data_IF_587160720821
#
_entry.id   IF_587160720821
#
_cell.length_a   1.000
_cell.length_b   1.000
_cell.length_c   1.000
_cell.angle_alpha   90.00
_cell.angle_beta   90.00
_cell.angle_gamma   90.00
#
_symmetry.space_group_name_H-M   'P 1'
#
loop_
_entity.id
_entity.type
_entity.pdbx_description
1 polymer ?
#
# COMPACT_ATOMS: atom_id res chain seq x y z
N UNK A 1 -46.66 34.60 -37.16
CA UNK A 1 -46.29 35.45 -35.54
C UNK A 1 -46.27 33.86 -35.18
N UNK A 2 -44.89 33.21 -35.39
CA UNK A 2 -44.21 32.05 -34.58
C UNK A 2 -43.52 32.09 -33.49
N UNK A 3 -44.04 31.34 -32.59
CA UNK A 3 -43.47 31.78 -31.30
C UNK A 3 -42.40 30.54 -31.32
N UNK A 4 -41.07 30.64 -30.91
CA UNK A 4 -39.95 30.05 -31.03
C UNK A 4 -40.25 29.31 -29.33
N UNK A 5 -40.60 28.27 -28.96
CA UNK A 5 -40.22 28.06 -27.70
C UNK A 5 -38.67 26.95 -27.28
N UNK A 6 -38.22 28.41 -26.56
CA UNK A 6 -36.82 27.81 -26.39
C UNK A 6 -36.59 26.43 -25.19
N UNK A 7 -36.51 25.72 -25.55
CA UNK A 7 -36.44 24.56 -24.83
C UNK A 7 -34.98 24.69 -24.15
N UNK A 8 -34.79 25.01 -22.16
CA UNK A 8 -33.77 25.39 -21.29
C UNK A 8 -33.37 23.16 -21.31
N UNK A 9 -32.26 23.31 -22.50
CA UNK A 9 -31.56 21.47 -22.13
C UNK A 9 -30.67 21.96 -20.88
N UNK A 10 -31.51 21.54 -19.62
CA UNK A 10 -30.56 21.42 -18.10
C UNK A 10 -29.19 20.38 -18.53
N UNK A 11 -28.39 20.89 -18.95
CA UNK A 11 -27.26 20.12 -18.63
C UNK A 11 -27.20 19.57 -16.77
N UNK A 12 -27.10 18.17 -16.83
CA UNK A 12 -26.55 17.57 -15.55
C UNK A 12 -25.44 18.09 -16.00
N UNK A 13 -24.73 19.00 -14.83
CA UNK A 13 -22.66 18.79 -14.81
C UNK A 13 -22.76 17.27 -13.92
N UNK A 14 -22.05 16.53 -14.71
CA UNK A 14 -22.26 15.18 -14.40
C UNK A 14 -20.71 15.75 -13.75
N UNK A 15 -20.40 15.23 -12.29
CA UNK A 15 -19.40 15.86 -11.70
C UNK A 15 -18.46 14.51 -12.45
N UNK A 16 -17.01 15.11 -12.49
CA UNK A 16 -15.47 14.16 -12.86
C UNK A 16 -15.75 13.06 -12.10
N UNK A 17 -15.51 11.86 -12.64
CA UNK A 17 -15.05 10.58 -11.87
C UNK A 17 -14.05 10.61 -11.29
N UNK A 18 -14.12 10.25 -9.57
CA UNK A 18 -13.37 9.99 -9.00
C UNK A 18 -12.58 9.35 -9.35
N UNK A 19 -11.20 9.28 -9.34
CA UNK A 19 -10.12 8.57 -10.01
C UNK A 19 -9.12 8.12 -8.72
N UNK A 20 -9.44 6.93 -8.57
CA UNK A 20 -8.53 6.23 -7.61
C UNK A 20 -7.28 5.37 -7.68
N UNK A 21 -6.21 5.58 -7.50
CA UNK A 21 -4.97 4.97 -7.65
C UNK A 21 -4.90 3.99 -6.08
N UNK A 22 -4.06 2.82 -6.60
CA UNK A 22 -3.80 1.25 -5.87
C UNK A 22 -2.48 1.23 -6.05
N UNK A 23 -2.02 1.19 -4.83
CA UNK A 23 -0.43 0.43 -5.13
C UNK A 23 -0.38 -0.95 -5.40
N UNK A 24 0.34 -1.90 -6.36
CA UNK A 24 0.15 -2.80 -6.47
C UNK A 24 1.13 -3.81 -5.67
N UNK A 25 0.38 -3.84 -4.12
CA UNK A 25 1.35 -4.47 -3.44
C UNK A 25 1.20 -6.15 -3.31
N UNK A 26 0.40 -6.68 -4.35
CA UNK A 26 0.43 -8.03 -5.11
C UNK A 26 0.41 -8.17 -6.64
N UNK A 27 0.01 -8.67 -7.14
CA UNK A 27 -0.50 -8.60 -8.55
C UNK A 27 -1.47 -7.48 -9.29
N UNK A 28 -1.33 -7.10 -10.49
CA UNK A 28 -2.21 -5.46 -9.96
C UNK A 28 -3.83 -6.32 -10.58
N UNK A 29 -3.76 -7.27 -11.42
CA UNK A 29 -4.97 -7.87 -11.50
C UNK A 29 -5.80 -8.03 -10.51
N UNK A 30 -5.14 -9.03 -9.45
CA UNK A 30 -5.42 -9.35 -8.21
C UNK A 30 -6.10 -8.33 -7.32
N UNK A 31 -5.12 -6.92 -7.61
CA UNK A 31 -5.63 -5.69 -6.24
C UNK A 31 -6.74 -4.77 -6.98
N UNK A 32 -6.96 -5.04 -8.57
CA UNK A 32 -7.87 -4.50 -8.90
C UNK A 32 -9.14 -4.80 -8.97
N UNK A 33 -9.25 -6.72 -8.87
CA UNK A 33 -10.12 -7.22 -8.64
C UNK A 33 -10.47 -7.08 -6.83
N UNK A 34 -9.53 -7.19 -6.02
CA UNK A 34 -10.34 -6.72 -4.48
C UNK A 34 -10.98 -5.50 -4.10
N UNK A 35 -10.17 -4.53 -4.91
CA UNK A 35 -10.74 -3.36 -4.65
C UNK A 35 -11.84 -2.64 -5.69
N UNK A 36 -12.23 -3.78 -6.83
CA UNK A 36 -13.82 -2.84 -7.59
C UNK A 36 -14.70 -3.15 -6.45
N UNK A 37 -15.22 -4.04 -5.81
CA UNK A 37 -15.99 -3.80 -4.90
C UNK A 37 -16.39 -2.71 -4.08
N UNK A 38 -15.15 -2.30 -3.47
CA UNK A 38 -14.53 -0.54 -2.56
C UNK A 38 -15.22 0.49 -3.77
N UNK A 39 -14.82 0.45 -4.88
CA UNK A 39 -15.06 1.48 -5.85
C UNK A 39 -16.31 1.48 -6.19
N UNK A 40 -17.14 0.46 -6.51
CA UNK A 40 -18.33 0.10 -6.63
C UNK A 40 -19.09 0.72 -5.34
N UNK A 41 -19.24 0.65 -4.47
CA UNK A 41 -19.84 1.30 -2.93
C UNK A 41 -19.85 2.52 -2.94
N UNK A 42 -18.04 3.08 -3.18
CA UNK A 42 -17.80 4.54 -3.05
C UNK A 42 -18.24 5.51 -4.32
N UNK A 43 -18.49 4.63 -5.61
CA UNK A 43 -19.81 5.16 -6.53
C UNK A 43 -21.30 5.32 -5.73
N UNK A 44 -21.38 4.25 -5.11
CA UNK A 44 -23.04 4.47 -5.04
C UNK A 44 -23.16 5.77 -3.60
N UNK A 45 -22.26 5.91 -2.90
CA UNK A 45 -22.26 6.89 -1.58
C UNK A 45 -21.64 8.08 -1.67
N UNK A 46 -20.89 8.30 -2.88
CA UNK A 46 -20.62 9.34 -3.47
C UNK A 46 -21.90 10.31 -4.50
N UNK A 47 -22.40 9.07 -5.13
CA UNK A 47 -23.32 9.63 -5.93
C UNK A 47 -22.79 9.92 -7.71
N UNK A 48 -21.44 9.26 -7.39
CA UNK A 48 -20.65 9.47 -8.64
C UNK A 48 -19.67 8.71 -9.24
N UNK A 49 -19.49 8.68 -10.25
CA UNK A 49 -18.22 7.59 -11.13
C UNK A 49 -16.86 7.38 -10.40
N UNK A 50 -16.65 6.23 -10.44
CA UNK A 50 -15.29 5.93 -9.77
C UNK A 50 -14.62 5.26 -10.45
N UNK A 51 -13.38 5.48 -10.41
CA UNK A 51 -12.16 4.91 -11.80
C UNK A 51 -11.15 4.10 -10.80
N UNK A 52 -11.14 3.24 -11.16
CA UNK A 52 -10.00 2.44 -10.51
C UNK A 52 -8.01 2.69 -11.56
N UNK A 53 -7.37 2.33 -11.13
CA UNK A 53 -5.93 2.85 -11.56
C UNK A 53 -4.75 1.96 -11.21
N UNK A 54 -4.58 0.82 -11.00
CA UNK A 54 -3.62 0.13 -10.24
C UNK A 54 -2.24 -0.12 -11.88
N UNK A 55 -1.07 0.60 -11.71
CA UNK A 55 -0.45 0.31 -12.44
C UNK A 55 0.75 -0.95 -12.06
N UNK A 56 1.53 -0.92 -12.53
CA UNK A 56 2.55 -1.96 -12.90
C UNK A 56 3.77 -2.28 -11.54
N UNK A 57 3.84 -0.45 -10.71
CA UNK A 57 4.74 -0.60 -9.63
C UNK A 57 4.18 0.86 -8.71
N UNK A 58 4.45 0.72 -7.41
CA UNK A 58 4.23 1.57 -6.51
C UNK A 58 4.58 3.26 -7.00
N UNK A 59 5.72 3.42 -7.82
CA UNK A 59 6.48 4.83 -8.17
C UNK A 59 4.86 5.81 -9.23
N UNK A 60 4.61 4.92 -9.85
CA UNK A 60 3.84 5.02 -10.83
C UNK A 60 2.15 5.89 -9.90
N UNK A 61 1.99 5.26 -9.14
CA UNK A 61 0.78 5.93 -7.88
C UNK A 61 1.28 7.11 -7.94
N UNK A 62 2.21 7.46 -6.96
CA UNK A 62 2.80 9.03 -6.61
C UNK A 62 3.33 9.31 -7.52
N UNK A 63 3.81 9.35 -8.87
CA UNK A 63 3.61 10.07 -10.28
C UNK A 63 2.24 10.57 -10.56
N UNK A 64 0.89 9.51 -10.60
CA UNK A 64 -0.07 10.25 -10.97
C UNK A 64 -1.03 10.79 -9.71
N UNK A 65 -0.64 10.82 -8.67
CA UNK A 65 -0.56 12.10 -7.83
C UNK A 65 -0.42 13.34 -7.84
N UNK A 66 0.92 13.02 -8.36
CA UNK A 66 1.93 14.59 -8.42
C UNK A 66 1.48 15.29 -9.80
N UNK A 67 0.73 14.52 -10.33
CA UNK A 67 0.52 15.43 -11.70
C UNK A 67 -0.95 15.34 -11.81
N UNK A 68 -1.81 15.13 -10.82
CA UNK A 68 -3.18 15.37 -10.82
C UNK A 68 -3.90 14.42 -11.61
N UNK A 69 -3.31 13.16 -12.10
CA UNK A 69 -3.99 12.15 -12.50
C UNK A 69 -5.03 11.62 -11.94
N UNK A 70 -4.77 11.09 -10.74
CA UNK A 70 -5.75 10.29 -9.77
C UNK A 70 -6.00 11.57 -8.76
N UNK A 71 -7.12 11.59 -7.70
CA UNK A 71 -8.04 12.24 -6.95
C UNK A 71 -7.69 11.60 -4.98
N UNK A 72 -7.85 10.55 -5.33
CA UNK A 72 -7.63 9.57 -3.69
C UNK A 72 -6.65 7.88 -4.44
N UNK A 73 -5.91 7.79 -3.37
CA UNK A 73 -4.71 6.48 -3.85
C UNK A 73 -5.01 5.84 -2.13
N UNK A 74 -4.88 4.44 -2.59
CA UNK A 74 -4.00 3.81 -1.59
C UNK A 74 -2.89 4.07 -1.76
N UNK A 75 -2.01 4.36 -0.88
CA UNK A 75 -0.78 4.41 -0.43
C UNK A 75 -0.04 3.15 1.01
N UNK A 76 1.02 2.98 0.93
CA UNK A 76 1.95 2.58 2.20
C UNK A 76 2.06 3.62 2.39
N UNK A 77 2.93 3.99 4.02
CA UNK A 77 3.57 5.01 4.63
C UNK A 77 4.71 5.80 3.89
N UNK A 78 5.30 4.92 2.98
CA UNK A 78 6.81 5.16 2.10
C UNK A 78 6.37 6.10 0.91
N UNK A 79 5.26 5.39 0.26
CA UNK A 79 4.63 6.41 -0.90
C UNK A 79 3.63 7.13 -0.33
N UNK A 80 3.59 7.18 0.44
CA UNK A 80 2.86 8.57 0.77
C UNK A 80 3.79 9.42 1.57
N UNK A 81 4.94 9.34 1.65
CA UNK A 81 6.00 10.54 2.53
C UNK A 81 6.54 11.00 1.11
N UNK A 82 6.27 10.03 0.21
CA UNK A 82 6.92 10.33 -1.21
C UNK A 82 6.10 11.29 -1.67
N UNK A 83 5.03 10.87 -2.08
CA UNK A 83 3.63 11.47 -2.47
C UNK A 83 3.39 13.35 -2.13
N UNK A 84 3.51 13.32 -0.45
CA UNK A 84 3.68 14.37 0.02
C UNK A 84 4.82 15.29 -0.36
N UNK A 85 6.25 14.85 -0.54
CA UNK A 85 7.14 15.58 -0.77
C UNK A 85 6.99 16.18 -2.50
N UNK A 86 5.68 15.87 -3.10
CA UNK A 86 5.61 16.25 -4.39
C UNK A 86 4.43 17.15 -4.86
N UNK A 87 3.52 16.17 -3.64
CA UNK A 87 2.04 17.01 -4.24
C UNK A 87 1.40 17.23 -2.68
N UNK A 88 0.54 18.73 -2.29
CA UNK A 88 -0.46 18.89 -1.52
C UNK A 88 -1.48 17.67 -1.06
N UNK A 89 -1.14 16.54 -0.27
CA UNK A 89 -2.24 15.55 0.14
C UNK A 89 -2.17 15.31 1.16
N UNK A 90 -3.12 14.84 2.21
CA UNK A 90 -3.29 14.83 3.12
C UNK A 90 -4.09 12.90 3.59
N UNK A 91 -3.55 11.93 4.36
CA UNK A 91 -3.62 11.04 4.68
C UNK A 91 -5.61 11.19 5.30
N UNK A 92 -6.60 10.26 5.30
CA UNK A 92 -7.70 10.48 5.74
C UNK A 92 -8.15 9.20 6.56
N UNK A 93 -8.28 8.25 6.18
CA UNK A 93 -8.23 7.24 6.64
C UNK A 93 -7.29 5.80 6.56
N UNK A 94 -7.46 4.94 7.45
CA UNK A 94 -6.67 3.43 7.21
C UNK A 94 -7.59 2.32 7.85
N UNK A 95 -7.24 0.95 7.18
CA UNK A 95 -7.45 0.11 7.80
C UNK A 95 -7.52 -0.36 9.47
N UNK A 96 -8.82 -0.71 10.17
CA UNK A 96 -8.71 -1.36 10.76
C UNK A 96 -8.60 -3.07 11.31
N UNK A 97 -6.77 -3.29 11.08
CA UNK A 97 -6.08 -4.90 11.07
C UNK A 97 -7.04 -5.99 11.66
N UNK A 98 -7.89 -7.08 10.81
CA UNK A 98 -9.08 -8.02 11.55
C UNK A 98 -7.87 -8.91 12.84
N UNK A 99 -6.91 -9.10 12.44
CA UNK A 99 -6.32 -9.69 12.85
C UNK A 99 -5.66 -9.50 14.58
N UNK A 100 -5.53 -7.82 14.75
CA UNK A 100 -5.19 -7.38 16.06
C UNK A 100 -5.91 -6.45 16.80
N UNK A 101 -7.18 -6.02 15.64
CA UNK A 101 -8.00 -4.68 15.99
C UNK A 101 -7.33 -3.17 16.22
N UNK A 102 -6.11 -3.10 15.68
CA UNK A 102 -5.76 -2.05 15.92
C UNK A 102 -5.59 -1.75 14.65
N UNK A 103 -4.94 -0.36 13.85
CA UNK A 103 -4.78 0.61 12.41
C UNK A 103 -3.53 0.01 12.20
N UNK A 104 -2.06 -1.02 13.36
CA UNK A 104 -1.03 -0.96 12.81
C UNK A 104 -0.78 -2.62 12.00
N UNK A 105 0.32 -2.93 11.37
CA UNK A 105 1.05 -3.77 10.34
C UNK A 105 2.31 -3.71 10.72
N UNK A 106 2.81 -5.25 10.54
CA UNK A 106 4.36 -5.49 10.75
C UNK A 106 5.11 -5.49 9.63
N UNK A 107 6.23 -5.10 9.33
CA UNK A 107 7.51 -5.70 8.15
C UNK A 107 8.05 -7.09 9.08
N UNK A 108 7.95 -8.10 8.23
CA UNK A 108 9.14 -9.47 8.46
C UNK A 108 9.85 -9.56 7.01
N UNK A 109 11.42 -10.21 7.96
CA UNK A 109 12.52 -10.63 7.20
C UNK A 109 12.36 -12.34 7.26
N UNK A 110 11.91 -12.77 6.22
CA UNK A 110 11.66 -13.87 5.98
C UNK A 110 12.75 -14.94 5.40
N UNK A 111 13.16 -15.99 5.60
CA UNK A 111 13.64 -17.14 5.17
C UNK A 111 13.13 -18.73 4.37
N UNK A 112 13.66 -19.57 3.33
CA UNK A 112 13.55 -20.76 3.12
C UNK A 112 12.72 -21.72 4.86
N UNK A 113 12.18 -21.81 4.53
CA UNK A 113 11.78 -23.02 6.23
C UNK A 113 13.00 -23.91 6.43
N UNK A 114 13.93 -24.32 5.36
CA UNK A 114 14.90 -25.41 5.46
C UNK A 114 16.84 -24.18 5.47
N UNK A 115 16.35 -23.48 5.91
CA UNK A 115 17.69 -22.51 5.57
C UNK A 115 17.96 -22.36 7.19
N UNK A 116 19.51 -22.58 7.06
CA UNK A 116 20.31 -22.45 8.04
C UNK A 116 20.59 -21.47 8.86
N UNK A 117 20.29 -20.08 8.20
CA UNK A 117 19.67 -18.26 8.66
C UNK A 117 18.96 -18.64 9.96
N UNK A 118 19.29 -17.67 11.10
CA UNK A 118 18.79 -18.41 12.14
C UNK A 118 17.73 -16.71 12.70
N UNK A 119 18.77 -15.30 12.18
CA UNK A 119 18.84 -14.32 12.52
C UNK A 119 19.53 -13.21 11.20
N UNK A 120 19.10 -12.20 11.44
CA UNK A 120 19.64 -11.00 10.88
C UNK A 120 20.93 -10.97 10.28
N UNK A 121 21.51 -10.65 11.70
CA UNK A 121 23.00 -10.68 11.63
C UNK A 121 24.02 -12.04 10.52
N UNK A 122 23.19 -12.71 10.30
CA UNK A 122 23.68 -13.74 9.54
C UNK A 122 23.54 -13.56 8.12
N UNK A 123 22.54 -12.80 7.42
CA UNK A 123 22.13 -11.87 5.78
C UNK A 123 23.65 -11.71 5.36
N UNK A 124 24.63 -11.44 5.92
CA UNK A 124 25.81 -11.13 5.39
C UNK A 124 26.22 -11.60 4.67
N UNK A 125 26.41 -11.28 3.29
CA UNK A 125 26.57 -11.89 1.57
C UNK A 125 25.59 -12.80 1.16
N UNK A 126 24.51 -12.81 1.91
CA UNK A 126 23.12 -13.54 1.58
C UNK A 126 22.22 -12.80 0.10
N UNK A 127 21.43 -13.42 -0.64
CA UNK A 127 21.06 -13.01 -1.59
C UNK A 127 19.50 -12.48 -1.30
N UNK A 128 19.09 -11.40 -1.43
CA UNK A 128 17.59 -10.50 -0.76
C UNK A 128 16.56 -10.50 -1.75
N UNK A 129 15.71 -10.49 -1.18
CA UNK A 129 14.31 -10.31 -2.04
C UNK A 129 13.80 -8.87 -1.49
N UNK A 130 13.75 -7.88 -1.95
CA UNK A 130 12.99 -6.52 -1.48
C UNK A 130 11.58 -6.87 -2.05
N UNK A 131 10.32 -5.72 -1.93
CA UNK A 131 9.54 -5.68 -2.42
C UNK A 131 9.51 -4.53 -3.41
N UNK A 132 8.47 -3.88 -3.61
CA UNK A 132 8.49 -2.20 -4.67
C UNK A 132 9.51 -1.47 -3.82
N UNK A 133 10.56 -0.82 -4.47
CA UNK A 133 11.31 0.16 -4.08
C UNK A 133 10.73 1.07 -3.25
N UNK A 134 9.28 1.62 -3.45
CA UNK A 134 8.70 2.41 -2.63
C UNK A 134 7.73 1.96 -1.16
N UNK A 135 7.75 0.38 -1.25
CA UNK A 135 7.25 -0.58 -0.25
C UNK A 135 8.17 -0.38 0.95
N UNK A 136 7.13 0.32 1.97
CA UNK A 136 7.17 0.56 3.81
C UNK A 136 7.86 -0.76 4.15
N UNK A 137 7.34 -1.97 4.24
CA UNK A 137 7.18 -3.04 5.03
C UNK A 137 8.49 -4.13 4.18
N UNK A 138 7.75 -3.94 2.53
CA UNK A 138 8.91 -4.86 1.12
C UNK A 138 10.03 -4.26 1.57
N UNK A 139 10.57 -2.96 1.74
CA UNK A 139 11.91 -2.22 1.05
C UNK A 139 12.20 -1.45 2.39
N UNK A 140 11.58 -0.76 2.76
CA UNK A 140 11.97 0.48 3.95
C UNK A 140 12.27 -0.20 5.06
N UNK A 141 11.07 -0.85 5.62
CA UNK A 141 11.91 -1.59 7.37
C UNK A 141 12.36 -2.99 6.90
N UNK A 142 12.77 -3.91 6.41
CA UNK A 142 13.42 -4.88 5.81
C UNK A 142 14.51 -4.14 5.94
N UNK A 143 15.34 -2.80 5.40
CA UNK A 143 16.70 -2.10 5.68
C UNK A 143 16.93 -1.68 6.64
N UNK A 144 15.83 -1.10 7.82
CA UNK A 144 15.70 -0.66 8.69
C UNK A 144 16.45 -1.93 9.62
N UNK A 145 16.01 -3.17 9.80
CA UNK A 145 16.11 -4.26 10.37
C UNK A 145 17.61 -4.51 9.98
N UNK A 146 17.97 -4.60 8.70
CA UNK A 146 19.19 -5.08 7.99
C UNK A 146 20.33 -3.92 8.55
N UNK A 147 20.47 -2.71 8.82
CA UNK A 147 20.78 -1.74 9.24
C UNK A 147 21.18 -1.91 10.78
N UNK A 148 19.74 -1.98 11.31
CA UNK A 148 19.77 -2.54 13.12
C UNK A 148 21.17 -3.43 13.01
N UNK A 149 21.30 -4.55 12.33
CA UNK A 149 22.13 -5.56 12.51
C UNK A 149 23.34 -5.14 12.37
N UNK A 150 23.61 -4.45 11.97
CA UNK A 150 25.34 -3.57 11.28
C UNK A 150 25.68 -3.83 9.27
N UNK A 151 24.06 -4.07 9.03
CA UNK A 151 24.61 -4.64 7.53
C UNK A 151 23.84 -3.33 6.45
N UNK A 152 24.87 -3.24 5.93
CA UNK A 152 24.42 -2.20 4.89
C UNK A 152 24.17 -3.09 3.45
N UNK A 153 21.99 -3.11 3.19
CA UNK A 153 22.00 -3.56 2.32
C UNK A 153 22.58 -3.28 0.63
N UNK A 154 23.21 -2.33 0.86
CA UNK A 154 23.70 -1.81 -0.52
C UNK A 154 25.20 -2.67 -1.06
N UNK A 155 25.84 -2.62 0.24
CA UNK A 155 27.66 -3.70 -0.24
C UNK A 155 27.25 -5.10 0.74
N UNK A 156 26.84 -5.11 2.04
CA UNK A 156 27.35 -6.54 2.51
C UNK A 156 25.98 -7.59 2.18
N UNK A 157 24.87 -7.18 1.60
CA UNK A 157 24.61 -8.61 0.63
C UNK A 157 25.04 -9.09 -0.46
N UNK A 158 24.59 -10.21 -0.38
CA UNK A 158 25.03 -10.84 -1.67
C UNK A 158 24.60 -10.07 -3.37
N UNK A 159 23.24 -10.60 -4.08
CA UNK A 159 22.90 -10.13 -5.20
C UNK A 159 21.54 -9.60 -3.94
N UNK A 160 21.15 -8.33 -4.46
CA UNK A 160 19.74 -7.94 -4.25
C UNK A 160 18.83 -7.45 -5.26
N UNK A 161 17.50 -8.06 -4.92
CA UNK A 161 16.51 -7.58 -6.53
C UNK A 161 15.04 -6.91 -5.71
N UNK A 162 14.56 -5.85 -6.24
CA UNK A 162 13.53 -5.69 -6.00
C UNK A 162 12.01 -6.32 -7.02
N UNK A 163 11.65 -7.23 -6.18
CA UNK A 163 10.47 -8.13 -6.77
C UNK A 163 8.78 -7.17 -7.33
N UNK A 164 8.67 -6.18 -6.74
CA UNK A 164 7.62 -5.40 -6.94
C UNK A 164 6.47 -5.87 -6.26
N UNK A 165 6.04 -7.29 -5.79
CA UNK A 165 4.91 -7.13 -4.76
C UNK A 165 5.48 -8.10 -3.70
N UNK A 166 4.67 -8.21 -2.57
CA UNK A 166 4.83 -9.15 -1.49
C UNK A 166 4.58 -10.77 -2.25
N UNK A 167 3.90 -11.26 -2.76
CA UNK A 167 3.51 -12.14 -3.66
C UNK A 167 4.75 -12.88 -3.86
N UNK A 168 5.07 -12.03 -5.11
CA UNK A 168 6.60 -12.15 -5.55
C UNK A 168 7.75 -13.06 -4.79
N UNK A 169 7.84 -11.38 -3.86
CA UNK A 169 8.84 -11.46 -2.53
C UNK A 169 8.71 -13.45 -1.86
N UNK A 170 7.27 -13.30 -1.82
CA UNK A 170 7.26 -14.61 -0.61
C UNK A 170 7.61 -15.52 -1.79
N UNK A 171 7.54 -15.75 -3.14
CA UNK A 171 7.70 -16.56 -3.79
C UNK A 171 8.87 -16.99 -4.38
N UNK A 172 9.75 -16.04 -4.10
CA UNK A 172 11.20 -15.98 -4.86
C UNK A 172 11.77 -16.91 -3.68
N UNK A 173 11.47 -16.70 -2.24
CA UNK A 173 12.13 -17.10 -0.81
C UNK A 173 11.45 -18.31 -0.76
N UNK A 174 10.36 -19.13 -0.96
CA UNK A 174 9.68 -19.94 -0.98
C UNK A 174 10.17 -20.79 -1.82
N UNK A 175 10.66 -20.59 -2.86
CA UNK A 175 11.26 -21.56 -3.78
C UNK A 175 12.81 -21.41 -3.81
N UNK A 176 13.35 -20.95 -2.51
CA UNK A 176 14.39 -20.71 -2.85
C UNK A 176 15.76 -19.83 -3.63
N UNK A 177 14.76 -18.96 -5.06
CA UNK A 177 15.42 -18.30 -5.95
C UNK A 177 16.18 -16.99 -4.66
N UNK A 178 15.90 -17.12 -3.76
CA UNK A 178 16.77 -16.44 -3.11
C UNK A 178 16.84 -16.72 -1.27
N UNK A 179 17.67 -16.03 -0.49
CA UNK A 179 18.09 -16.94 0.59
C UNK A 179 17.44 -16.12 1.59
N UNK A 180 16.69 -15.06 1.30
CA UNK A 180 15.95 -13.85 2.73
C UNK A 180 15.17 -12.79 1.69
N UNK A 181 14.17 -12.82 2.24
CA UNK A 181 13.61 -11.38 1.85
C UNK A 181 12.61 -10.61 2.72
N UNK A 182 12.03 -9.54 2.12
CA UNK A 182 11.22 -8.54 3.25
C UNK A 182 9.57 -8.80 2.95
N UNK A 183 8.80 -8.58 3.58
CA UNK A 183 7.61 -8.53 3.12
C UNK A 183 6.71 -8.23 4.48
N UNK A 184 5.31 -8.00 4.11
CA UNK A 184 4.53 -7.94 4.91
C UNK A 184 3.80 -9.33 5.48
N UNK A 185 3.29 -8.95 6.83
CA UNK A 185 3.44 -9.86 7.69
C UNK A 185 1.73 -10.53 7.60
N UNK A 186 0.68 -9.72 7.12
CA UNK A 186 -1.25 -10.13 7.10
C UNK A 186 -0.64 -10.86 5.58
N UNK A 187 0.12 -10.29 4.98
CA UNK A 187 -0.02 -10.69 3.25
C UNK A 187 0.68 -11.61 3.22
N UNK A 188 2.00 -12.17 4.25
CA UNK A 188 2.45 -13.29 4.18
C UNK A 188 1.63 -14.80 4.75
N UNK A 189 0.49 -14.35 5.65
CA UNK A 189 -0.06 -15.08 6.54
C UNK A 189 -1.48 -15.56 5.26
N UNK A 190 -2.00 -14.53 4.28
CA UNK A 190 -2.65 -14.39 3.56
C UNK A 190 -2.47 -15.47 2.30
N UNK A 191 -1.90 -15.15 1.90
CA UNK A 191 -0.94 -16.26 0.74
C UNK A 191 -0.21 -17.92 1.43
N UNK A 192 -0.13 -18.17 2.84
CA UNK A 192 -0.14 -18.83 3.35
C UNK A 192 -1.95 -19.70 2.79
N UNK A 193 -2.49 -18.98 3.49
CA UNK A 193 -3.70 -19.43 4.01
C UNK A 193 -4.72 -19.61 2.49
N UNK A 194 -4.58 -19.22 1.31
CA UNK A 194 -4.85 -18.98 0.18
C UNK A 194 -3.96 -20.28 -0.77
N UNK A 195 -2.73 -20.12 0.06
CA UNK A 195 -2.05 -21.21 -1.03
C UNK A 195 -1.13 -20.97 -2.08
N UNK A 196 -1.32 -19.87 -2.13
CA UNK A 196 -0.11 -18.50 -3.04
C UNK A 196 1.07 -19.59 -3.20
N UNK A 197 1.23 -19.42 -1.64
CA UNK A 197 2.89 -20.41 -1.39
C UNK A 197 2.61 -21.71 -0.02
N UNK A 198 2.83 -22.52 -0.50
CA UNK A 198 2.62 -23.90 0.69
C UNK A 198 3.01 -23.04 2.00
N UNK A 199 1.96 -23.77 2.74
CA UNK A 199 2.15 -22.95 4.18
C UNK A 199 3.55 -23.71 4.47
N UNK A 200 3.43 -23.04 5.66
CA UNK A 200 5.17 -23.44 5.93
C UNK A 200 6.50 -23.41 5.32
N UNK A 201 6.30 -23.34 4.39
CA UNK A 201 8.03 -23.01 3.18
C UNK A 201 8.49 -21.93 3.45
N UNK A 202 8.21 -21.05 4.19
CA UNK A 202 8.90 -19.77 4.52
C UNK A 202 9.19 -19.68 5.96
N UNK A 203 10.02 -19.51 6.63
CA UNK A 203 10.42 -18.91 8.40
C UNK A 203 10.08 -17.77 8.54
N UNK A 204 9.92 -16.93 9.23
CA UNK A 204 10.12 -15.28 10.08
C UNK A 204 11.24 -15.28 11.32
N UNK A 205 12.18 -14.46 10.40
CA UNK A 205 13.64 -14.62 11.02
C UNK A 205 13.43 -13.03 11.77
N UNK A 206 12.68 -12.23 11.59
CA UNK A 206 12.84 -11.06 12.06
C UNK A 206 11.30 -10.17 12.15
N UNK A 207 10.80 -9.39 12.96
CA UNK A 207 9.35 -8.71 12.84
C UNK A 207 9.69 -7.08 13.33
N UNK A 208 9.37 -6.53 12.80
CA UNK A 208 9.55 -4.55 12.88
C UNK A 208 8.60 -4.68 14.04
N UNK A 209 9.22 -3.54 14.80
CA UNK A 209 8.09 -2.83 15.34
C UNK A 209 6.78 -2.29 14.70
N UNK A 210 5.88 -2.28 15.59
CA UNK A 210 3.98 -1.85 14.47
C UNK A 210 4.30 -0.57 14.15
N UNK A 211 3.77 -0.54 12.90
CA UNK A 211 3.79 0.49 11.38
C UNK A 211 2.53 0.54 10.94
N UNK A 212 2.46 2.03 11.09
CA UNK A 212 0.55 2.95 10.81
C UNK A 212 0.59 1.87 9.76
N UNK A 213 -0.84 1.86 9.17
CA UNK A 213 -1.66 1.07 8.43
C UNK A 213 -1.52 2.08 6.97
N UNK A 214 -2.06 1.51 6.21
CA UNK A 214 -2.04 1.97 4.44
C UNK A 214 -3.08 2.94 4.93
N UNK A 215 -2.76 4.49 4.01
CA UNK A 215 -3.22 5.67 4.60
C UNK A 215 -4.64 5.43 2.92
N UNK A 216 -5.68 5.78 3.10
CA UNK A 216 -6.22 6.10 1.94
C UNK A 216 -5.93 8.00 1.64
N UNK A 217 -5.61 8.17 0.87
CA UNK A 217 -4.65 9.94 0.71
C UNK A 217 -5.38 10.14 -0.60
N UNK A 218 -5.55 11.64 0.06
CA UNK A 218 -6.49 12.83 -1.24
C UNK A 218 -5.74 13.75 -1.26
N UNK A 219 -5.91 14.14 -2.56
CA UNK A 219 -5.35 15.57 -3.01
C UNK A 219 -6.10 16.70 -1.91
N UNK A 220 -5.36 17.40 -1.32
CA UNK A 220 -6.07 18.76 -1.17
C UNK A 220 -6.61 19.71 -1.90
N UNK A 221 -6.19 19.43 -3.13
CA UNK A 221 -6.86 20.38 -4.18
C UNK A 221 -8.36 20.26 -4.46
N UNK A 222 -8.93 19.03 -3.80
CA UNK A 222 -10.14 18.81 -3.89
C UNK A 222 -10.98 19.51 -2.74
N UNK A 223 -12.27 19.95 -2.63
CA UNK A 223 -12.99 20.58 -1.90
C UNK A 223 -12.94 19.57 -0.77
N UNK A 224 -13.31 20.89 0.76
CA UNK A 224 -13.02 19.99 2.00
C UNK A 224 -14.06 19.06 2.01
N UNK A 225 -15.34 19.75 1.56
CA UNK A 225 -16.72 19.02 1.70
C UNK A 225 -16.90 17.58 1.17
N UNK A 226 -16.11 17.66 0.21
CA UNK A 226 -15.69 16.07 -1.05
C UNK A 226 -14.83 15.49 0.08
N UNK A 227 -14.08 15.81 0.74
CA UNK A 227 -12.86 14.80 1.47
C UNK A 227 -13.39 14.60 2.03
N UNK A 228 -14.18 15.36 3.41
CA UNK A 228 -14.92 14.51 4.45
C UNK A 228 -16.19 13.31 3.52
N UNK A 229 -16.76 14.12 2.76
CA UNK A 229 -17.73 12.90 2.23
C UNK A 229 -16.79 11.25 2.04
N UNK A 230 -16.01 11.71 1.26
CA UNK A 230 -14.99 10.42 1.33
C UNK A 230 -14.53 9.54 2.39
N UNK A 231 -13.87 10.69 3.21
CA UNK A 231 -13.50 9.67 4.56
C UNK A 231 -14.98 9.17 5.08
N UNK A 232 -16.10 9.94 5.42
CA UNK A 232 -17.12 9.57 5.92
C UNK A 232 -17.52 8.61 5.16
N UNK A 233 -17.46 8.12 3.88
CA UNK A 233 -17.94 6.73 3.28
C UNK A 233 -16.90 5.69 3.84
N UNK A 234 -15.41 6.19 3.93
CA UNK A 234 -15.05 4.50 4.36
C UNK A 234 -15.40 4.22 5.86
N UNK A 235 -15.55 5.28 6.54
CA UNK A 235 -15.91 5.51 8.29
C UNK A 235 -17.39 4.82 8.55
N UNK A 236 -17.98 4.75 8.02
CA UNK A 236 -19.74 4.17 7.85
C UNK A 236 -19.75 2.75 6.58
N UNK A 237 -18.36 1.89 6.86
CA UNK A 237 -18.59 0.90 6.00
C UNK A 237 -19.33 -0.21 7.03
N UNK A 238 -20.63 -0.56 6.83
CA UNK A 238 -21.21 -1.52 7.72
C UNK A 238 -21.86 -2.77 6.95
N UNK A 239 -21.24 -2.76 5.53
CA UNK A 239 -21.05 -4.19 4.87
C UNK A 239 -19.82 -4.98 5.27
N UNK A 240 -20.14 -6.87 6.43
CA UNK A 240 -19.60 -6.99 6.39
C UNK A 240 -18.73 -8.14 5.49
N UNK A 241 -19.31 -7.74 4.38
CA UNK A 241 -19.06 -8.95 2.78
C UNK A 241 -18.03 -8.29 2.45
N UNK A 242 -18.28 -6.33 2.56
CA UNK A 242 -17.42 -5.88 1.80
C UNK A 242 -15.73 -5.64 3.05
N UNK A 243 -16.20 -5.21 3.97
CA UNK A 243 -14.97 -5.16 4.85
C UNK A 243 -14.23 -6.69 4.93
N UNK A 244 -14.56 -7.83 5.29
CA UNK A 244 -14.16 -9.21 4.99
C UNK A 244 -13.67 -9.09 3.39
N UNK A 245 -13.75 -8.85 2.11
CA UNK A 245 -13.07 -8.92 1.20
C UNK A 245 -11.78 -7.70 0.94
N UNK A 246 -12.26 -6.76 1.55
CA UNK A 246 -10.93 -5.82 2.36
C UNK A 246 -9.73 -5.72 3.22
N UNK A 247 -9.91 -7.21 3.90
CA UNK A 247 -9.75 -8.03 4.90
C UNK A 247 -9.12 -6.61 6.13
N UNK A 248 -10.40 -6.02 6.58
CA UNK A 248 -10.80 -4.77 7.26
C UNK A 248 -11.63 -5.06 8.28
N UNK A 249 -11.79 -4.81 9.62
CA UNK A 249 -12.82 -5.00 10.75
C UNK A 249 -13.38 -3.26 10.63
N UNK A 250 -12.83 -2.41 9.94
CA UNK A 250 -13.35 -0.93 9.43
C UNK A 250 -12.31 -0.40 9.44
N UNK A 251 -12.65 1.68 8.95
CA UNK A 251 -11.71 1.89 9.02
C UNK A 251 -11.81 3.20 9.90
N UNK A 252 -10.51 3.77 10.38
CA UNK A 252 -9.86 4.99 11.97
C UNK A 252 -9.87 6.12 11.13
N UNK A 253 -9.63 7.70 11.09
CA UNK A 253 -8.94 8.23 10.43
C UNK A 253 -7.61 8.09 11.08
N UNK A 254 -6.69 9.08 10.64
CA UNK A 254 -5.34 8.84 10.39
C UNK A 254 -5.14 10.55 10.04
N UNK A 255 -3.42 10.78 10.56
CA UNK A 255 -3.24 12.32 10.58
C UNK A 255 -1.66 12.18 9.64
N UNK A 256 -1.18 13.39 9.33
CA UNK A 256 0.32 13.36 8.96
C UNK A 256 1.07 12.79 9.82
N UNK A 257 1.01 13.23 11.14
CA UNK A 257 1.92 13.17 12.10
C UNK A 257 1.90 11.70 12.19
N UNK A 258 1.27 10.67 12.13
CA UNK A 258 1.31 9.27 12.37
C UNK A 258 2.26 8.69 11.49
N UNK A 259 2.71 8.88 10.18
CA UNK A 259 4.12 8.69 9.29
C UNK A 259 5.02 9.62 9.65
N UNK A 260 5.12 10.83 10.79
CA UNK A 260 6.67 11.28 10.30
C UNK A 260 7.86 10.18 10.80
N UNK A 261 7.49 9.13 11.64
CA UNK A 261 8.64 8.25 11.93
C UNK A 261 8.93 7.54 10.45
N UNK A 262 8.26 7.37 9.77
CA UNK A 262 8.54 6.70 8.71
C UNK A 262 9.23 7.44 7.35
N UNK A 263 8.78 9.40 7.22
CA UNK A 263 9.60 10.05 6.50
C UNK A 263 10.59 10.47 7.41
N UNK A 264 11.57 9.96 8.49
CA UNK A 264 12.83 10.18 9.32
C UNK A 264 13.10 9.01 8.96
N UNK A 265 12.70 7.85 9.01
CA UNK A 265 13.91 6.82 8.52
C UNK A 265 14.10 6.67 7.11
N UNK A 266 13.07 6.93 5.67
CA UNK A 266 13.37 6.85 4.66
C UNK A 266 13.90 8.71 4.13
N UNK A 267 14.10 9.32 4.96
CA UNK A 267 15.57 10.63 4.56
C UNK A 267 16.58 10.26 5.11
N UNK A 268 16.90 9.78 6.18
CA UNK A 268 18.33 8.17 6.78
C UNK A 268 18.89 7.32 5.75
N UNK A 269 17.61 7.08 4.48
CA UNK A 269 18.02 5.58 3.66
C UNK A 269 18.19 6.25 2.53
N UNK A 270 18.09 7.90 2.21
CA UNK A 270 18.07 8.14 1.39
C UNK A 270 16.71 7.74 -0.09
N UNK A 271 15.81 7.36 0.47
CA UNK A 271 14.83 6.92 -0.05
C UNK A 271 13.76 7.52 -0.96
N UNK A 272 13.79 9.27 0.22
CA UNK A 272 12.98 10.15 -0.56
C UNK A 272 13.24 11.12 -1.46
N UNK A 273 14.92 10.57 -2.11
CA UNK A 273 15.66 11.59 -3.21
C UNK A 273 15.26 10.70 -4.45
N UNK A 274 14.81 11.52 -5.26
CA UNK A 274 14.41 11.43 -6.57
C UNK A 274 15.07 10.53 -7.24
N UNK A 275 13.93 9.37 -7.95
CA UNK A 275 14.43 8.69 -8.60
C UNK A 275 13.89 8.72 -10.07
#
# INVERSE_FOLDING_TARGET
MIAVAGGCGGGASGEEALRIGLIPNQAPDEVEAEYQPLGDYLSEELGREVELFVPTGYPAVVEAMANDEIDLALFGGLTYVQARERAEVSPLVTDINPRTGDTTYRSVIVVPSDSDIQAVDELEGADFAFGSVSSTSGSLYPSIMLAGAGIDYRTDLGEFTYTGGHDATAAAVASGNVDAGGLEYRILLDLEEEGTIEPGSVRVIERSAPVEGYPWVVRDALPEETRDEIADAFLNIDDEELLSLLNADGYERVEAADYDYVEEQARQLDLLTES
#
